data_IF_083476775867
#
_entry.id   IF_083476775867
#
_cell.length_a   1.000
_cell.length_b   1.000
_cell.length_c   1.000
_cell.angle_alpha   90.00
_cell.angle_beta   90.00
_cell.angle_gamma   90.00
#
_symmetry.space_group_name_H-M   'P 1'
#
loop_
_entity.id
_entity.type
_entity.pdbx_description
1 polymer ?
#
# COMPACT_ATOMS: atom_id res chain seq x y z
N UNK A 1 1.86 24.23 20.92
CA UNK A 1 2.16 22.05 20.82
C UNK A 1 1.45 21.56 22.32
N UNK A 2 0.35 21.12 22.26
CA UNK A 2 -0.54 20.90 23.56
C UNK A 2 -0.50 19.28 23.55
N UNK A 3 0.03 18.65 24.50
CA UNK A 3 -0.33 17.40 25.17
C UNK A 3 -1.45 17.00 25.52
N UNK A 4 -2.35 16.60 25.03
CA UNK A 4 -3.52 15.18 26.05
C UNK A 4 -3.25 14.37 25.78
N UNK A 5 -2.49 13.52 26.82
CA UNK A 5 -2.59 12.21 27.09
C UNK A 5 -2.46 12.13 28.17
N UNK A 6 -2.76 13.38 29.87
CA UNK A 6 -2.85 12.54 30.95
C UNK A 6 -4.18 12.96 31.73
N UNK A 7 -5.61 12.51 31.29
CA UNK A 7 -6.31 12.60 32.24
C UNK A 7 -7.40 11.55 31.93
N UNK A 8 -7.15 10.04 32.49
CA UNK A 8 -8.05 9.19 32.96
C UNK A 8 -8.38 8.87 33.62
N UNK A 9 -9.20 9.45 34.97
CA UNK A 9 -9.44 9.44 36.36
C UNK A 9 -9.87 8.29 36.45
N UNK A 10 -9.37 6.96 37.06
CA UNK A 10 -9.53 5.84 36.59
C UNK A 10 -11.38 5.80 38.12
N UNK A 11 -11.15 6.78 38.69
CA UNK A 11 -12.50 6.33 39.57
C UNK A 11 -13.87 6.57 39.20
N UNK A 12 -13.88 6.99 37.81
CA UNK A 12 -15.13 6.68 37.47
C UNK A 12 -15.59 5.62 36.22
N UNK A 13 -14.68 5.04 36.13
CA UNK A 13 -14.91 3.46 35.84
C UNK A 13 -15.45 2.36 36.12
N UNK A 14 -16.13 2.85 37.52
CA UNK A 14 -16.33 1.79 38.28
C UNK A 14 -17.79 1.12 38.01
N UNK A 15 -18.27 1.88 37.14
CA UNK A 15 -19.78 1.68 36.82
C UNK A 15 -20.11 1.10 35.33
N UNK A 16 -19.28 0.84 34.57
CA UNK A 16 -19.07 0.33 33.39
C UNK A 16 -19.89 -1.15 33.11
N UNK A 17 -20.88 -0.97 33.03
CA UNK A 17 -21.79 -2.17 32.61
C UNK A 17 -20.90 -3.30 31.55
N UNK A 18 -20.56 -4.55 31.64
CA UNK A 18 -19.84 -5.44 30.68
C UNK A 18 -20.47 -5.59 29.68
N UNK A 19 -21.07 -5.25 28.85
CA UNK A 19 -21.70 -5.39 27.87
C UNK A 19 -21.31 -4.09 27.07
N UNK A 20 -20.38 -2.76 27.74
CA UNK A 20 -20.17 -1.38 27.07
C UNK A 20 -19.18 -1.72 27.30
N UNK A 21 -18.22 -2.24 27.93
CA UNK A 21 -16.71 -2.78 27.47
C UNK A 21 -16.18 -3.63 26.15
N UNK A 22 -17.04 -4.14 25.89
CA UNK A 22 -17.64 -4.87 24.45
C UNK A 22 -17.76 -4.38 23.40
N UNK A 23 -18.13 -3.23 23.62
CA UNK A 23 -18.97 -2.05 22.45
C UNK A 23 -17.20 -1.28 22.29
N UNK A 24 -16.80 -1.09 23.21
CA UNK A 24 -15.34 -0.25 22.81
C UNK A 24 -14.29 -1.14 22.56
N UNK A 25 -14.24 -2.00 22.39
CA UNK A 25 -13.07 -3.14 21.82
C UNK A 25 -13.63 -3.50 20.25
N UNK A 26 -15.33 -3.29 20.19
CA UNK A 26 -15.37 -3.47 18.52
C UNK A 26 -14.83 -2.31 17.74
N UNK A 27 -14.23 -1.11 18.02
CA UNK A 27 -14.22 0.18 17.80
C UNK A 27 -12.55 0.00 17.38
N UNK A 28 -11.96 0.11 18.29
CA UNK A 28 -10.32 -0.42 17.54
C UNK A 28 -9.70 -1.12 16.80
N UNK A 29 -10.45 -1.34 15.63
CA UNK A 29 -10.16 -2.56 14.52
C UNK A 29 -10.04 -1.64 13.09
N UNK A 30 -10.72 -0.68 13.11
CA UNK A 30 -11.15 0.25 11.50
C UNK A 30 -10.31 1.12 11.11
N UNK A 31 -8.81 1.05 10.63
CA UNK A 31 -8.87 2.30 10.29
C UNK A 31 -7.38 2.32 9.86
N UNK A 32 -7.05 1.07 9.15
CA UNK A 32 -5.58 1.28 8.00
C UNK A 32 -5.99 2.27 7.00
N UNK A 33 -5.42 3.23 6.75
CA UNK A 33 -5.07 4.16 5.81
C UNK A 33 -4.31 3.92 4.59
N UNK A 34 -5.45 3.61 3.45
CA UNK A 34 -4.90 3.13 2.27
C UNK A 34 -4.03 4.09 1.75
N UNK A 35 -2.77 4.06 1.23
CA UNK A 35 -1.80 4.58 0.37
C UNK A 35 -1.76 4.43 -1.04
N UNK A 36 -2.51 5.06 -1.66
CA UNK A 36 -2.28 5.56 -3.09
C UNK A 36 -0.90 6.01 -3.69
N UNK A 37 -0.56 4.98 -4.58
CA UNK A 37 1.32 5.08 -5.44
C UNK A 37 1.15 4.99 -7.03
N UNK A 38 2.04 5.91 -7.59
CA UNK A 38 1.55 6.17 -8.73
C UNK A 38 3.65 5.82 -9.16
N UNK A 39 3.50 5.30 -10.06
CA UNK A 39 4.56 4.72 -10.58
C UNK A 39 4.82 4.90 -11.96
N UNK A 40 5.93 5.71 -12.39
CA UNK A 40 6.36 6.42 -13.81
C UNK A 40 7.66 5.96 -14.03
N UNK A 41 8.00 4.85 -15.25
CA UNK A 41 9.17 4.63 -15.53
C UNK A 41 9.29 4.35 -17.19
N UNK A 42 11.05 4.20 -17.39
CA UNK A 42 10.94 3.93 -19.09
C UNK A 42 11.41 3.01 -19.13
N UNK A 43 11.09 2.10 -20.12
CA UNK A 43 11.50 0.64 -20.72
C UNK A 43 12.81 1.03 -21.67
N UNK A 44 13.90 0.12 -20.95
CA UNK A 44 14.50 0.12 -22.23
C UNK A 44 15.01 -1.92 -22.83
N UNK A 45 14.78 -1.86 -24.07
CA UNK A 45 14.03 -3.76 -24.23
C UNK A 45 12.74 -4.03 -24.26
N UNK A 46 11.96 -3.39 -23.51
CA UNK A 46 10.65 -3.76 -23.63
C UNK A 46 9.81 -3.08 -25.10
N UNK A 47 9.65 -3.79 -25.76
CA UNK A 47 8.83 -3.79 -26.82
C UNK A 47 7.65 -2.92 -26.57
N UNK A 48 6.93 -1.23 -27.24
CA UNK A 48 5.69 -0.89 -26.91
C UNK A 48 4.45 -2.09 -27.71
N UNK A 49 3.40 -1.43 -26.50
CA UNK A 49 2.26 -2.79 -26.53
C UNK A 49 2.42 -4.03 -25.89
N UNK A 50 3.82 -4.02 -25.03
CA UNK A 50 3.83 -5.39 -24.15
C UNK A 50 3.19 -4.54 -22.71
N UNK A 51 2.38 -6.27 -21.96
CA UNK A 51 1.45 -5.84 -20.55
C UNK A 51 2.85 -5.84 -19.70
N UNK A 52 3.04 -5.29 -18.83
CA UNK A 52 3.19 -4.74 -17.62
C UNK A 52 2.12 -5.27 -16.42
N UNK A 53 2.50 -6.04 -15.48
CA UNK A 53 1.71 -6.21 -14.58
C UNK A 53 2.10 -5.32 -12.82
N UNK A 54 1.32 -4.75 -12.37
CA UNK A 54 2.02 -4.84 -11.12
C UNK A 54 1.46 -5.09 -9.51
N UNK A 55 1.99 -6.44 -8.85
CA UNK A 55 1.34 -7.27 -7.86
C UNK A 55 2.04 -6.50 -7.07
N UNK A 56 1.79 -7.11 -5.42
CA UNK A 56 1.96 -7.28 -4.39
C UNK A 56 2.72 -8.58 -4.17
N UNK A 57 3.75 -8.55 -3.23
CA UNK A 57 4.93 -10.03 -3.23
C UNK A 57 4.29 -11.12 -2.25
N UNK A 58 3.67 -10.51 -1.23
CA UNK A 58 2.57 -11.93 -0.50
C UNK A 58 1.33 -10.92 0.29
N UNK A 59 0.42 -11.20 0.58
CA UNK A 59 -0.05 -12.21 -1.11
C UNK A 59 0.13 -12.15 -2.26
N UNK A 60 -0.01 -12.45 -3.58
CA UNK A 60 0.46 -11.96 -4.62
C UNK A 60 -0.85 -11.68 -4.98
N UNK A 61 -1.19 -10.38 -5.30
CA UNK A 61 -2.58 -9.34 -5.47
C UNK A 61 -1.98 -8.68 -6.61
N UNK A 62 -2.97 -9.02 -7.71
CA UNK A 62 -2.95 -7.95 -9.16
C UNK A 62 -4.00 -6.77 -8.17
N UNK A 63 -2.89 -5.41 -9.16
CA UNK A 63 -3.28 -4.26 -8.57
C UNK A 63 -3.34 -3.20 -9.54
N UNK A 64 -2.62 -3.48 -10.33
CA UNK A 64 -2.36 -2.72 -11.67
C UNK A 64 -1.91 -3.61 -12.68
N UNK A 65 -2.65 -3.02 -14.57
CA UNK A 65 -1.43 -3.54 -15.31
C UNK A 65 -2.02 -2.15 -16.50
N UNK A 66 -0.78 -2.45 -17.26
CA UNK A 66 -0.36 -0.90 -18.30
C UNK A 66 0.08 -1.43 -19.43
N UNK A 67 0.24 -1.25 -20.70
CA UNK A 67 0.60 -1.00 -22.10
C UNK A 67 2.27 -0.14 -21.88
N UNK A 68 3.34 -0.93 -22.10
CA UNK A 68 4.49 0.16 -22.71
C UNK A 68 4.00 0.92 -23.76
N UNK A 69 4.21 2.09 -24.08
CA UNK A 69 3.77 3.40 -24.83
C UNK A 69 5.37 4.55 -25.14
N UNK A 70 6.17 3.99 -26.01
CA UNK A 70 6.83 5.06 -26.71
C UNK A 70 8.16 4.98 -25.08
N UNK A 71 8.22 3.79 -24.90
CA UNK A 71 9.00 3.23 -23.63
C UNK A 71 8.69 4.01 -22.90
N UNK A 72 7.85 4.57 -22.15
CA UNK A 72 7.05 4.47 -20.93
C UNK A 72 5.94 4.15 -20.81
N UNK A 73 5.87 3.88 -19.23
CA UNK A 73 4.77 3.19 -18.41
C UNK A 73 4.36 3.74 -17.02
N UNK A 74 3.12 3.72 -16.88
CA UNK A 74 2.29 4.24 -15.88
C UNK A 74 1.56 3.42 -15.06
N UNK A 75 1.68 2.97 -13.98
CA UNK A 75 0.67 1.91 -13.00
C UNK A 75 0.67 2.24 -11.87
N UNK A 76 -1.13 2.38 -11.47
CA UNK A 76 -1.15 2.94 -10.08
C UNK A 76 -1.86 2.11 -9.31
N UNK A 77 -1.02 1.83 -7.64
CA UNK A 77 -1.75 0.88 -7.06
C UNK A 77 -1.79 1.53 -5.77
N UNK A 78 -2.86 0.71 -4.84
CA UNK A 78 -3.33 0.92 -3.70
C UNK A 78 -2.95 -0.19 -2.58
N UNK A 79 -2.55 -0.06 -1.59
CA UNK A 79 -1.88 -0.59 -0.36
C UNK A 79 -2.48 -0.19 0.81
N UNK A 80 -2.96 -1.24 2.21
CA UNK A 80 -3.30 -0.72 2.90
C UNK A 80 -2.26 -0.87 4.43
N UNK A 81 -1.14 -1.43 3.74
CA UNK A 81 0.00 -1.57 4.34
C UNK A 81 0.75 0.00 4.19
N UNK A 82 1.71 -0.12 5.82
CA UNK A 82 2.47 1.47 5.23
C UNK A 82 3.80 1.12 4.20
N UNK A 83 4.36 -0.24 4.11
CA UNK A 83 5.35 -0.32 3.51
C UNK A 83 5.01 -1.43 2.54
N UNK A 84 5.15 -1.86 1.02
CA UNK A 84 4.66 -3.34 0.80
C UNK A 84 5.55 -3.51 -0.18
N UNK A 85 6.43 -5.19 -0.40
CA UNK A 85 6.80 -5.27 -1.76
C UNK A 85 6.38 -5.21 -2.13
N UNK A 86 6.66 -5.01 -3.34
CA UNK A 86 5.93 -5.00 -4.74
C UNK A 86 6.94 -5.71 -6.19
N UNK A 87 5.74 -6.18 -6.97
CA UNK A 87 6.68 -6.44 -8.14
C UNK A 87 6.05 -6.21 -9.52
N UNK A 88 6.71 -5.54 -10.48
CA UNK A 88 6.24 -5.03 -11.86
C UNK A 88 6.98 -6.14 -13.06
N UNK A 89 5.95 -6.91 -13.61
CA UNK A 89 6.32 -8.25 -14.00
C UNK A 89 5.95 -7.96 -16.05
N UNK A 90 6.61 -8.51 -16.90
CA UNK A 90 5.69 -8.85 -17.78
C UNK A 90 5.05 -10.18 -17.79
N UNK A 91 4.14 -10.54 -18.72
CA UNK A 91 3.02 -11.48 -18.78
C UNK A 91 3.92 -13.11 -18.69
N UNK A 92 5.32 -13.06 -19.14
CA UNK A 92 6.29 -14.59 -19.55
C UNK A 92 7.12 -14.40 -17.80
N UNK A 93 7.14 -13.23 -16.81
CA UNK A 93 8.06 -12.92 -16.56
C UNK A 93 9.74 -12.74 -16.74
N UNK A 94 10.11 -12.48 -18.09
CA UNK A 94 11.17 -12.74 -19.18
C UNK A 94 11.60 -11.33 -18.36
N UNK A 95 10.95 -10.39 -18.01
CA UNK A 95 11.15 -9.32 -17.16
C UNK A 95 10.36 -8.63 -16.34
N UNK A 96 11.11 -8.56 -15.44
CA UNK A 96 10.65 -8.60 -13.79
C UNK A 96 11.54 -7.65 -12.54
N UNK A 97 10.82 -6.90 -12.10
CA UNK A 97 11.45 -5.93 -10.88
C UNK A 97 11.03 -5.95 -9.53
N UNK A 98 11.35 -6.36 -8.57
CA UNK A 98 11.32 -6.12 -7.12
C UNK A 98 11.38 -4.83 -6.79
N UNK A 99 10.59 -4.40 -6.04
CA UNK A 99 10.57 -2.77 -4.90
C UNK A 99 9.65 -3.07 -3.98
N UNK A 100 10.51 -1.72 -2.77
CA UNK A 100 9.85 -1.69 -1.77
C UNK A 100 8.54 -0.41 -1.75
N UNK A 101 7.78 -0.09 -1.68
CA UNK A 101 6.33 0.75 -1.96
C UNK A 101 6.25 1.97 -0.51
N UNK A 102 6.67 2.59 -0.32
CA UNK A 102 6.74 3.50 0.76
C UNK A 102 5.84 4.80 0.91
N UNK A 103 6.00 5.25 1.50
CA UNK A 103 5.06 6.80 1.87
C UNK A 103 6.52 7.32 0.57
N UNK A 104 5.94 8.28 -0.10
CA UNK A 104 6.97 9.55 -1.37
C UNK A 104 8.11 9.05 -1.68
N UNK A 105 7.97 7.20 -2.26
CA UNK A 105 9.13 6.35 -2.91
C UNK A 105 8.94 7.30 -4.30
N UNK A 106 9.96 7.82 -4.61
CA UNK A 106 10.35 8.23 -5.80
C UNK A 106 11.49 7.41 -6.47
N UNK A 107 11.43 6.53 -7.36
CA UNK A 107 11.85 5.57 -8.49
C UNK A 107 12.62 6.12 -9.32
N UNK A 108 14.21 6.06 -8.93
CA UNK A 108 14.82 6.21 -10.25
C UNK A 108 15.21 4.48 -10.80
N UNK A 109 15.14 4.13 -11.93
CA UNK A 109 15.64 2.74 -12.08
C UNK A 109 16.92 3.13 -13.07
N UNK A 110 17.92 2.87 -12.90
CA UNK A 110 19.16 3.44 -13.80
C UNK A 110 19.78 1.53 -14.34
#
# INVERSE_FOLDING_TARGET
>A
MCNYFWDVNFNEMKNIKPNSILFILLISSLSSIAQTFIITGNTTGVKDGTWLYLKTSSPQTLLDSTKVKNGKFTLVGRTNEKVSQMLIHTKKFDNYLFFWAEKNTHLALK
#
